data_IF_949180415754
#
_entry.id   IF_949180415754
#
_cell.length_a   1.000
_cell.length_b   1.000
_cell.length_c   1.000
_cell.angle_alpha   90.00
_cell.angle_beta   90.00
_cell.angle_gamma   90.00
#
_symmetry.space_group_name_H-M   'P 1'
#
loop_
_entity.id
_entity.type
_entity.pdbx_description
1 polymer ?
#
# COMPACT_ATOMS: atom_id res chain seq x y z
N UNK A 1 54.14 58.24 -41.25
CA UNK A 1 54.26 57.59 -40.59
C UNK A 1 53.17 57.88 -39.78
N UNK A 2 51.85 57.13 -39.87
CA UNK A 2 50.81 56.79 -38.96
C UNK A 2 51.11 55.73 -38.10
N UNK A 3 50.86 56.22 -36.86
CA UNK A 3 51.05 55.46 -35.79
C UNK A 3 49.38 54.75 -35.34
N UNK A 4 48.94 53.74 -35.63
CA UNK A 4 47.35 53.37 -34.97
C UNK A 4 47.56 52.41 -33.63
N UNK A 5 46.78 53.39 -33.28
CA UNK A 5 45.88 53.16 -32.15
C UNK A 5 45.39 51.79 -31.65
N UNK A 6 45.62 50.72 -31.06
CA UNK A 6 45.31 49.41 -30.97
C UNK A 6 44.38 50.03 -29.59
N UNK A 7 42.98 50.25 -30.01
CA UNK A 7 42.31 49.88 -28.91
C UNK A 7 41.88 48.88 -28.83
N UNK A 8 42.45 48.58 -26.88
CA UNK A 8 42.75 47.15 -26.27
C UNK A 8 40.86 47.52 -25.67
N UNK A 9 39.97 46.76 -26.90
CA UNK A 9 38.43 46.47 -26.04
C UNK A 9 38.83 45.20 -25.37
N UNK A 10 39.10 45.69 -23.89
CA UNK A 10 38.84 44.90 -23.09
C UNK A 10 37.37 44.44 -23.24
N UNK A 11 36.74 42.95 -23.73
CA UNK A 11 35.62 42.47 -23.48
C UNK A 11 35.56 42.14 -22.11
N UNK A 12 35.27 42.60 -21.52
CA UNK A 12 34.45 42.35 -20.13
C UNK A 12 33.70 41.09 -20.27
N UNK A 13 33.68 40.15 -20.37
CA UNK A 13 32.86 39.05 -20.15
C UNK A 13 32.42 38.72 -19.01
N UNK A 14 31.68 39.55 -18.28
CA UNK A 14 30.80 39.83 -17.28
C UNK A 14 29.94 38.28 -17.50
N UNK A 15 30.76 37.31 -17.50
CA UNK A 15 30.03 35.77 -16.92
C UNK A 15 29.25 36.67 -15.69
N UNK A 16 27.74 36.83 -16.12
CA UNK A 16 26.41 36.57 -15.21
C UNK A 16 26.34 34.84 -14.86
N UNK A 17 27.18 34.92 -14.28
CA UNK A 17 27.04 33.36 -13.67
C UNK A 17 25.37 34.01 -12.93
N UNK A 18 24.45 33.59 -13.77
CA UNK A 18 23.35 33.39 -13.23
C UNK A 18 23.37 31.61 -12.29
N UNK A 19 23.79 32.14 -11.25
CA UNK A 19 23.72 30.76 -10.29
C UNK A 19 22.12 31.43 -10.53
N UNK A 20 21.42 30.19 -11.46
CA UNK A 20 19.87 29.68 -11.35
C UNK A 20 19.90 28.55 -9.85
N UNK A 21 19.90 29.83 -8.91
CA UNK A 21 18.94 29.20 -7.54
C UNK A 21 17.89 28.67 -8.31
N UNK A 22 17.80 26.72 -8.73
CA UNK A 22 16.47 26.22 -8.78
C UNK A 22 16.31 26.79 -7.83
N UNK A 23 15.40 27.16 -6.71
CA UNK A 23 14.55 26.83 -5.58
C UNK A 23 13.60 25.67 -6.73
N UNK A 24 14.46 24.63 -5.96
CA UNK A 24 13.35 23.38 -6.17
C UNK A 24 12.26 24.23 -4.98
N UNK A 25 11.53 24.64 -5.46
CA UNK A 25 10.26 24.83 -4.60
C UNK A 25 9.88 23.22 -4.81
N UNK A 26 10.11 22.99 -3.57
CA UNK A 26 9.47 21.43 -3.94
C UNK A 26 8.27 21.71 -3.70
N UNK A 27 7.90 21.98 -4.31
CA UNK A 27 6.09 21.19 -4.64
C UNK A 27 5.67 20.24 -3.87
N UNK A 28 6.08 20.50 -2.80
CA UNK A 28 5.48 19.41 -1.75
C UNK A 28 4.02 19.90 -2.07
N UNK A 29 3.86 18.86 -3.24
CA UNK A 29 2.41 18.03 -3.59
C UNK A 29 2.50 17.57 -2.04
N UNK A 30 1.27 18.18 -1.10
CA UNK A 30 0.96 17.65 -0.05
C UNK A 30 -0.39 16.13 -0.92
N UNK A 31 0.25 15.41 -1.46
CA UNK A 31 -0.46 14.40 -2.45
C UNK A 31 -1.03 14.35 -0.89
N UNK A 32 -1.98 14.66 -1.24
CA UNK A 32 -3.28 14.22 0.17
C UNK A 32 -3.14 12.61 -0.17
N UNK A 33 -2.81 12.06 1.11
CA UNK A 33 -2.56 10.29 1.27
C UNK A 33 -3.86 9.87 0.79
N UNK A 34 -3.66 9.00 -0.64
CA UNK A 34 -5.24 8.83 -1.08
C UNK A 34 -6.55 8.47 0.22
N UNK A 35 -7.38 8.57 0.30
CA UNK A 35 -8.18 8.24 1.51
C UNK A 35 -8.34 7.01 1.45
N UNK A 36 -7.90 6.11 2.28
CA UNK A 36 -7.97 4.80 2.55
C UNK A 36 -9.51 4.01 2.37
N UNK A 37 -9.61 3.09 1.71
CA UNK A 37 -10.67 2.31 1.35
C UNK A 37 -10.62 1.20 2.62
N UNK A 38 -11.66 2.14 3.35
CA UNK A 38 -11.43 1.46 4.78
C UNK A 38 -12.97 1.15 5.24
N UNK A 39 -13.75 1.24 4.16
CA UNK A 39 -15.55 0.54 3.91
C UNK A 39 -15.48 -1.03 4.31
N UNK A 40 -16.12 -1.32 5.29
CA UNK A 40 -15.74 -2.73 6.20
C UNK A 40 -16.96 -3.60 5.50
N UNK A 41 -16.52 -4.57 5.02
CA UNK A 41 -17.44 -5.84 4.41
C UNK A 41 -17.13 -7.11 4.90
N UNK A 42 -18.54 -7.83 4.95
CA UNK A 42 -18.68 -8.89 5.71
C UNK A 42 -17.70 -9.79 4.53
N UNK A 43 -17.48 -10.97 5.31
CA UNK A 43 -16.94 -11.90 4.74
C UNK A 43 -17.74 -13.47 5.94
N UNK A 44 -17.43 -14.49 4.70
CA UNK A 44 -17.50 -16.00 5.61
C UNK A 44 -16.26 -17.15 4.80
N UNK A 45 -16.51 -17.94 5.97
CA UNK A 45 -15.48 -18.51 5.56
C UNK A 45 -15.68 -19.73 5.80
N UNK A 46 -15.72 -21.43 5.21
CA UNK A 46 -15.87 -22.30 5.69
C UNK A 46 -14.88 -23.12 5.91
N UNK A 47 -15.05 -23.42 7.54
CA UNK A 47 -13.62 -24.16 8.16
C UNK A 47 -13.83 -25.41 7.17
N UNK A 48 -14.35 -25.99 6.48
CA UNK A 48 -14.78 -27.36 5.95
C UNK A 48 -13.05 -27.39 4.63
N UNK A 49 -13.30 -25.88 4.34
CA UNK A 49 -12.34 -25.77 3.66
C UNK A 49 -10.65 -25.17 4.08
N UNK A 50 -9.55 -25.76 3.57
CA UNK A 50 -8.08 -26.03 4.10
C UNK A 50 -8.15 -24.48 3.94
N UNK A 51 -8.49 -23.57 2.56
CA UNK A 51 -8.50 -22.33 2.20
C UNK A 51 -9.69 -21.69 1.93
N UNK A 52 -10.12 -20.56 2.04
CA UNK A 52 -10.64 -19.38 1.49
C UNK A 52 -10.13 -18.47 1.29
N UNK A 53 -11.02 -17.27 0.51
CA UNK A 53 -10.67 -16.26 0.65
C UNK A 53 -11.59 -14.78 0.30
N UNK A 54 -11.37 -13.54 0.29
CA UNK A 54 -12.31 -12.55 0.35
C UNK A 54 -12.42 -12.21 -1.61
N UNK A 55 -13.38 -11.47 -1.95
CA UNK A 55 -13.02 -10.37 -3.33
C UNK A 55 -11.59 -10.00 -3.60
N UNK A 56 -11.49 -9.49 -4.52
CA UNK A 56 -10.73 -8.04 -4.46
C UNK A 56 -10.77 -6.93 -4.30
N UNK A 57 -10.26 -6.24 -3.19
CA UNK A 57 -10.75 -4.77 -3.29
C UNK A 57 -9.14 -3.56 -3.55
N UNK A 58 -9.85 -2.95 -3.98
CA UNK A 58 -8.68 -1.51 -3.87
C UNK A 58 -8.48 -1.40 -2.80
N UNK A 59 -6.35 -1.32 -2.89
CA UNK A 59 -5.98 -0.35 -1.65
C UNK A 59 -5.19 0.80 -1.95
N UNK A 60 -5.79 1.46 -1.34
CA UNK A 60 -5.42 3.04 -1.91
C UNK A 60 -4.47 4.07 -1.35
N UNK A 61 -3.56 3.04 0.12
CA UNK A 61 -2.44 3.61 0.86
C UNK A 61 -2.00 2.57 1.35
N UNK A 62 -1.03 2.56 2.24
CA UNK A 62 -0.16 1.71 2.74
C UNK A 62 -0.38 1.11 4.35
N UNK A 63 -1.63 1.62 5.07
CA UNK A 63 -2.59 1.30 5.62
C UNK A 63 -2.19 -0.11 6.11
N UNK A 64 -2.32 -0.45 7.06
CA UNK A 64 -2.67 -2.18 7.80
C UNK A 64 -4.39 -2.25 7.03
N UNK A 65 -4.13 -3.48 6.77
CA UNK A 65 -5.53 -4.39 6.38
C UNK A 65 -5.85 -4.67 7.68
N UNK A 66 -7.44 -4.15 7.94
CA UNK A 66 -8.30 -4.79 9.17
C UNK A 66 -9.14 -5.92 8.80
N UNK A 67 -8.77 -6.14 10.31
CA UNK A 67 -9.94 -7.53 10.30
C UNK A 67 -10.44 -7.37 11.51
N UNK A 68 -12.02 -8.16 11.33
CA UNK A 68 -12.54 -7.91 12.93
C UNK A 68 -13.33 -9.54 12.92
N UNK A 69 -13.47 -10.65 12.92
CA UNK A 69 -13.66 -11.76 12.95
C UNK A 69 -14.65 -11.81 14.50
N UNK A 70 -16.14 -11.73 14.51
CA UNK A 70 -17.46 -12.11 14.93
C UNK A 70 -17.71 -12.91 15.45
N UNK A 71 -17.28 -14.53 14.81
CA UNK A 71 -18.13 -15.44 15.08
C UNK A 71 -17.03 -16.24 14.62
N UNK A 72 -17.36 -18.08 15.16
CA UNK A 72 -16.50 -18.96 14.85
C UNK A 72 -15.00 -19.03 15.50
N UNK A 73 -14.46 -20.57 15.17
CA UNK A 73 -13.13 -20.54 15.40
C UNK A 73 -11.88 -19.78 15.35
N UNK A 74 -11.00 -19.54 16.18
CA UNK A 74 -9.95 -18.58 15.76
C UNK A 74 -9.20 -19.38 14.16
N UNK A 75 -8.97 -18.65 13.23
CA UNK A 75 -8.29 -18.77 12.08
C UNK A 75 -7.11 -18.38 12.07
N UNK A 76 -6.28 -18.69 11.03
CA UNK A 76 -5.41 -17.81 9.81
C UNK A 76 -5.94 -16.65 9.08
N UNK A 77 -5.38 -15.63 8.99
CA UNK A 77 -5.41 -14.28 8.15
C UNK A 77 -4.32 -13.91 7.60
N UNK A 78 -4.34 -13.59 6.06
CA UNK A 78 -3.16 -13.17 5.14
C UNK A 78 -3.81 -12.00 4.65
N UNK A 79 -3.15 -11.29 4.32
CA UNK A 79 -3.20 -9.64 3.38
C UNK A 79 -2.26 -10.29 2.15
N UNK A 80 -3.60 -10.73 0.84
CA UNK A 80 -2.14 -10.69 -0.44
C UNK A 80 -2.51 -9.58 -1.10
N UNK A 81 -1.68 -9.10 -2.15
CA UNK A 81 -2.12 -8.47 -2.69
C UNK A 81 -1.84 -8.55 -4.22
N UNK A 82 -2.42 -7.79 -5.33
CA UNK A 82 -2.05 -7.69 -6.85
C UNK A 82 -1.92 -6.08 -7.26
N UNK A 83 -1.23 -6.54 -7.99
CA UNK A 83 -0.57 -5.37 -9.39
C UNK A 83 -0.98 -5.54 -10.67
N UNK A 84 -1.28 -4.66 -11.63
CA UNK A 84 -2.07 -4.85 -12.82
C UNK A 84 -0.63 -4.77 -13.38
N UNK A 85 0.19 -5.54 -14.36
CA UNK A 85 0.97 -5.71 -15.16
C UNK A 85 0.50 -4.81 -16.63
N UNK A 86 1.27 -3.20 -16.14
CA UNK A 86 1.23 -2.29 -17.15
C UNK A 86 1.53 -2.82 -19.16
N UNK A 87 2.21 -3.51 -19.26
CA UNK A 87 2.23 -4.47 -21.05
C UNK A 87 1.41 -5.23 -20.84
N UNK A 88 1.40 -6.34 -20.32
CA UNK A 88 0.13 -7.37 -20.74
C UNK A 88 -1.22 -7.30 -19.82
N UNK A 89 -1.22 -6.62 -18.72
CA UNK A 89 -2.67 -6.28 -18.60
C UNK A 89 -3.00 -7.24 -17.37
N UNK A 90 -2.27 -8.21 -17.51
CA UNK A 90 -2.64 -9.76 -16.66
C UNK A 90 -2.53 -8.50 -15.23
N UNK A 91 -3.05 -9.84 -14.43
CA UNK A 91 -2.51 -9.12 -12.92
C UNK A 91 -1.81 -10.27 -12.27
N UNK A 92 -0.52 -9.87 -11.46
CA UNK A 92 -0.18 -10.53 -10.84
C UNK A 92 0.15 -10.39 -9.21
N UNK A 93 -0.84 -11.53 -8.67
CA UNK A 93 -0.49 -12.11 -7.42
C UNK A 93 0.64 -12.36 -6.13
N UNK A 94 0.97 -11.64 -5.00
CA UNK A 94 1.84 -11.99 -4.24
C UNK A 94 1.17 -11.96 -2.98
N UNK A 95 1.81 -12.87 -2.00
CA UNK A 95 1.32 -12.96 -0.66
C UNK A 95 2.09 -10.98 -0.30
N UNK A 96 1.14 -10.44 0.43
CA UNK A 96 1.42 -9.08 1.08
C UNK A 96 1.49 -9.12 2.55
N UNK A 97 1.62 -9.92 3.67
CA UNK A 97 1.58 -9.83 4.69
C UNK A 97 2.01 -11.87 4.90
N UNK A 98 2.33 -11.60 6.60
CA UNK A 98 2.66 -12.83 6.80
C UNK A 98 1.03 -13.69 7.47
N UNK A 99 1.15 -15.08 7.81
CA UNK A 99 -0.23 -15.76 7.84
C UNK A 99 -0.15 -15.50 9.59
N UNK A 100 -1.32 -14.72 10.41
CA UNK A 100 -1.21 -14.40 12.05
C UNK A 100 -2.62 -15.23 12.24
N UNK A 101 -3.00 -15.75 13.61
CA UNK A 101 -3.71 -16.30 13.98
C UNK A 101 -4.41 -15.22 14.99
N UNK A 102 -5.77 -15.04 14.61
CA UNK A 102 -6.79 -13.53 15.39
C UNK A 102 -7.47 -14.12 15.42
N UNK A 103 -7.97 -14.23 17.28
CA UNK A 103 -9.18 -14.54 18.48
C UNK A 103 -10.48 -14.24 17.49
N UNK A 104 -11.49 -14.62 17.76
CA UNK A 104 -12.68 -14.07 17.54
C UNK A 104 -12.91 -13.07 18.33
N UNK A 105 -13.64 -11.90 17.89
CA UNK A 105 -13.94 -10.56 19.04
C UNK A 105 -12.21 -9.63 19.15
N UNK A 106 -11.23 -10.39 18.52
CA UNK A 106 -10.24 -9.08 18.38
C UNK A 106 -10.84 -8.21 16.80
N UNK A 107 -10.15 -6.80 17.55
CA UNK A 107 -10.19 -5.94 16.20
C UNK A 107 -9.05 -5.86 16.16
N UNK A 108 -8.04 -6.35 14.22
CA UNK A 108 -7.09 -6.34 14.01
C UNK A 108 -6.36 -5.87 13.19
N UNK A 109 -5.43 -5.39 12.81
CA UNK A 109 -4.64 -4.60 11.74
C UNK A 109 -3.15 -5.11 11.16
N UNK A 110 -3.44 -5.86 10.42
CA UNK A 110 -2.21 -6.68 9.82
C UNK A 110 -1.28 -6.22 9.07
N UNK A 111 -0.42 -5.91 9.33
CA UNK A 111 1.03 -5.23 8.83
C UNK A 111 0.78 -5.80 7.50
N UNK A 112 1.33 -4.99 6.16
CA UNK A 112 1.77 -5.75 4.92
C UNK A 112 2.29 -4.99 3.89
N UNK A 113 2.99 -5.43 3.52
CA UNK A 113 4.09 -4.61 1.89
C UNK A 113 2.98 -4.35 0.85
N UNK A 114 1.97 -4.41 0.63
CA UNK A 114 1.46 -4.52 -0.52
C UNK A 114 1.53 -3.36 -1.28
N UNK A 115 1.51 -2.08 -0.26
CA UNK A 115 1.88 -0.84 -1.94
C UNK A 115 3.60 -1.29 -2.00
N UNK A 116 4.47 -1.26 -0.88
CA UNK A 116 5.57 -1.22 -0.92
C UNK A 116 6.40 -2.38 -2.34
N UNK A 117 5.68 -3.40 -2.35
CA UNK A 117 5.53 -4.10 -3.86
C UNK A 117 4.84 -3.45 -5.15
N UNK A 118 4.11 -2.32 -4.85
CA UNK A 118 3.64 -1.63 -6.16
C UNK A 118 2.03 -2.35 -6.43
N UNK A 119 1.62 -3.14 -5.51
CA UNK A 119 -0.06 -3.47 -5.17
C UNK A 119 -0.79 -2.62 -5.32
N UNK A 120 -2.16 -2.92 -5.88
CA UNK A 120 -3.12 -1.94 -5.86
C UNK A 120 -4.21 -2.40 -5.53
N UNK A 121 -4.40 -3.79 -5.14
CA UNK A 121 -5.50 -3.94 -4.40
C UNK A 121 -4.89 -5.42 -3.49
N UNK A 122 -6.27 -5.91 -2.50
CA UNK A 122 -5.79 -6.44 -1.60
C UNK A 122 -6.93 -7.45 -1.21
N UNK A 123 -6.57 -8.72 -0.86
CA UNK A 123 -7.75 -9.37 -0.60
C UNK A 123 -7.45 -10.38 0.86
N UNK A 124 -8.27 -10.34 1.71
CA UNK A 124 -8.08 -11.63 2.98
C UNK A 124 -8.49 -12.62 2.35
N UNK A 125 -7.25 -13.26 2.67
CA UNK A 125 -6.95 -15.18 2.38
C UNK A 125 -6.97 -15.62 4.15
N UNK A 126 -7.95 -16.76 3.96
CA UNK A 126 -8.03 -17.43 5.18
C UNK A 126 -7.80 -18.62 4.99
N UNK A 127 -7.60 -18.98 6.77
CA UNK A 127 -6.73 -20.52 6.61
C UNK A 127 -7.26 -21.08 8.09
N UNK A 128 -7.69 -22.46 7.78
CA UNK A 128 -7.95 -23.21 9.09
C UNK A 128 -6.92 -23.65 9.95
N UNK A 129 -7.12 -23.53 11.26
CA UNK A 129 -5.61 -23.84 12.35
C UNK A 129 -6.38 -25.51 12.34
N UNK A 130 -7.50 -25.55 12.58
CA UNK A 130 -7.80 -26.88 12.60
C UNK A 130 -9.13 -27.41 11.90
N UNK A 131 -9.95 -28.78 11.74
CA UNK A 131 -10.69 -28.96 11.35
C UNK A 131 -11.98 -28.58 11.99
N UNK A 132 -13.06 -27.80 11.98
CA UNK A 132 -14.52 -27.42 12.56
C UNK A 132 -15.34 -27.16 11.13
N UNK A 133 -16.50 -27.68 12.09
CA UNK A 133 -17.80 -27.53 11.21
C UNK A 133 -18.73 -26.23 11.64
N UNK A 134 -17.54 -25.57 12.43
CA UNK A 134 -17.99 -23.90 12.55
C UNK A 134 -17.95 -22.92 11.56
N UNK A 135 -18.06 -22.04 10.75
CA UNK A 135 -17.83 -21.24 9.74
C UNK A 135 -17.69 -20.12 10.54
N UNK A 136 -15.94 -19.47 10.34
CA UNK A 136 -15.65 -18.00 10.51
C UNK A 136 -16.23 -17.43 9.87
N UNK A 137 -16.96 -15.83 11.12
CA UNK A 137 -17.10 -14.98 9.86
C UNK A 137 -16.90 -13.41 10.57
N UNK A 138 -16.84 -11.73 9.82
CA UNK A 138 -16.64 -11.43 10.38
C UNK A 138 -16.68 -10.13 9.35
N UNK A 139 -15.82 -8.85 9.48
CA UNK A 139 -15.94 -7.74 8.85
C UNK A 139 -14.14 -7.76 8.36
N UNK A 140 -14.18 -6.72 6.90
CA UNK A 140 -12.71 -6.55 6.74
C UNK A 140 -12.56 -5.48 6.08
N UNK A 141 -11.77 -4.78 5.82
CA UNK A 141 -11.17 -3.61 4.94
C UNK A 141 -9.56 -3.46 4.62
N UNK A 142 -9.46 -3.39 3.45
CA UNK A 142 -8.18 -3.55 2.81
C UNK A 142 -7.33 -2.13 3.57
N UNK A 143 -7.53 -1.41 4.04
CA UNK A 143 -7.46 0.03 4.59
C UNK A 143 -7.86 0.00 5.67
N UNK A 144 -6.90 0.66 6.67
CA UNK A 144 -7.61 1.06 8.34
C UNK A 144 -6.71 2.67 8.69
N UNK A 145 -8.12 3.43 9.24
CA UNK A 145 -7.76 4.05 9.45
C UNK A 145 -7.11 4.76 10.77
N UNK A 146 -7.07 3.42 11.91
CA UNK A 146 -7.24 2.88 13.26
C UNK A 146 -6.15 1.95 13.41
N UNK A 147 -5.51 2.42 14.51
CA UNK A 147 -4.01 1.25 14.85
C UNK A 147 -4.86 0.55 16.12
N UNK A 148 -5.70 -1.01 16.17
CA UNK A 148 -6.15 -1.62 16.50
C UNK A 148 -4.99 -2.69 16.72
N UNK A 149 -5.45 -3.65 17.44
CA UNK A 149 -4.08 -4.66 17.90
C UNK A 149 -3.39 -5.25 16.74
N UNK A 150 -2.18 -4.85 16.49
CA UNK A 150 -1.33 -4.60 15.52
C UNK A 150 -0.32 -6.64 15.48
N UNK A 151 -0.83 -7.13 14.11
CA UNK A 151 0.17 -8.04 13.96
C UNK A 151 0.87 -8.15 12.98
N UNK A 152 2.01 -8.23 13.14
CA UNK A 152 3.68 -8.28 12.18
C UNK A 152 4.04 -6.89 12.60
#
# INVERSE_FOLDING_TARGET
MRKGKIKNSIVTIAMAMMLSVTAVVGFGTNAKAAAGNTGNKQYSYSNIDPIGSCEWRTKNNATKVYVYPTAGPKIYYEANGRKKNSITGQYEKFAGSYSYAIPTGTQGSITNWINEKGGTEARLVMSRISYARLDTSGVWSPDSTRNYTIFG
#
